data_IF_078206208264
#
_entry.id   IF_078206208264
#
_cell.length_a   1.000
_cell.length_b   1.000
_cell.length_c   1.000
_cell.angle_alpha   90.00
_cell.angle_beta   90.00
_cell.angle_gamma   90.00
#
_symmetry.space_group_name_H-M   'P 1'
#
loop_
_entity.id
_entity.type
_entity.pdbx_description
1 polymer ?
#
# COMPACT_ATOMS: atom_id res chain seq x y z
N UNK A 1 82.35 10.53 26.88
CA UNK A 1 80.71 10.82 27.56
C UNK A 1 79.85 9.63 26.69
N UNK A 2 78.72 8.73 28.02
CA UNK A 2 78.16 8.08 27.44
C UNK A 2 76.92 9.12 27.05
N UNK A 3 76.23 7.79 25.99
CA UNK A 3 74.67 8.43 25.76
C UNK A 3 74.34 7.81 26.38
N UNK A 4 72.76 8.41 26.81
CA UNK A 4 71.79 7.86 27.81
C UNK A 4 70.28 8.35 26.79
N UNK A 5 69.85 6.98 26.84
CA UNK A 5 68.60 7.25 25.76
C UNK A 5 66.78 7.16 26.57
N UNK A 6 65.98 7.97 26.22
CA UNK A 6 64.45 7.92 26.65
C UNK A 6 63.77 7.71 25.44
N UNK A 7 62.08 6.93 25.95
CA UNK A 7 61.15 6.81 24.84
C UNK A 7 60.30 8.21 25.82
N UNK A 8 60.23 9.16 24.73
CA UNK A 8 58.90 10.61 24.96
C UNK A 8 57.74 10.41 23.91
N UNK A 9 57.11 11.10 24.09
CA UNK A 9 56.19 11.08 23.54
C UNK A 9 55.97 12.54 22.73
N UNK A 10 56.15 12.17 21.36
CA UNK A 10 56.83 13.26 20.28
C UNK A 10 55.49 13.91 19.41
N UNK A 11 55.20 14.72 18.74
CA UNK A 11 55.00 15.39 17.51
C UNK A 11 55.37 14.61 16.39
N UNK A 12 54.78 13.58 15.71
CA UNK A 12 54.93 12.81 13.97
C UNK A 12 54.21 14.25 13.18
N UNK A 13 55.04 14.05 12.58
CA UNK A 13 55.06 14.93 11.04
C UNK A 13 55.02 13.62 10.05
N UNK A 14 53.61 13.87 9.40
CA UNK A 14 53.07 13.10 8.18
C UNK A 14 54.06 13.38 7.10
N UNK A 15 55.10 12.71 6.12
CA UNK A 15 55.30 12.64 5.47
C UNK A 15 54.05 13.08 3.84
N UNK A 16 54.69 13.28 3.12
CA UNK A 16 53.66 13.42 2.01
C UNK A 16 53.06 11.82 1.12
N UNK A 17 53.99 10.81 1.19
CA UNK A 17 53.59 9.41 1.28
C UNK A 17 52.26 9.01 1.92
N UNK A 18 52.38 8.98 3.87
CA UNK A 18 51.57 8.99 4.70
C UNK A 18 50.24 9.76 4.34
N UNK A 19 50.13 10.79 4.07
CA UNK A 19 49.35 11.97 3.69
C UNK A 19 48.60 11.14 2.79
N UNK A 20 49.09 10.64 1.85
CA UNK A 20 48.41 9.93 0.40
C UNK A 20 47.93 8.70 0.84
N UNK A 21 48.71 8.02 1.50
CA UNK A 21 47.65 6.71 1.97
C UNK A 21 46.14 7.41 3.22
N UNK A 22 46.57 7.96 3.90
CA UNK A 22 45.16 8.58 4.87
C UNK A 22 44.62 9.11 3.92
N UNK A 23 44.99 9.97 2.68
CA UNK A 23 43.42 10.30 1.04
C UNK A 23 42.81 9.33 1.15
N UNK A 24 43.68 8.24 0.77
CA UNK A 24 42.95 6.99 0.24
C UNK A 24 41.94 6.29 0.99
N UNK A 25 42.63 6.24 2.18
CA UNK A 25 41.60 5.41 3.48
C UNK A 25 39.96 6.34 3.14
N UNK A 26 40.60 7.44 3.52
CA UNK A 26 39.61 8.72 3.83
C UNK A 26 38.41 9.09 2.50
N UNK A 27 39.02 8.74 1.54
CA UNK A 27 38.30 8.30 0.08
C UNK A 27 37.62 7.63 0.30
N UNK A 28 38.00 6.18 0.43
CA UNK A 28 37.05 4.85 0.78
C UNK A 28 35.98 5.03 1.81
N UNK A 29 36.47 5.37 2.49
CA UNK A 29 35.61 5.58 4.47
C UNK A 29 34.43 6.49 3.88
N UNK A 30 34.55 7.53 2.98
CA UNK A 30 33.24 8.61 2.78
C UNK A 30 32.61 7.57 1.77
N UNK A 31 33.83 7.12 0.62
CA UNK A 31 32.28 6.25 -0.59
C UNK A 31 31.63 5.13 0.34
N UNK A 32 31.87 4.69 1.37
CA UNK A 32 31.40 3.50 2.00
C UNK A 32 30.18 4.26 2.63
N UNK A 33 30.52 4.87 3.70
CA UNK A 33 29.45 5.83 4.37
C UNK A 33 28.37 6.42 3.67
N UNK A 34 28.58 6.96 2.47
CA UNK A 34 27.39 7.04 1.57
C UNK A 34 27.12 6.42 1.44
N UNK A 35 27.07 4.83 0.76
CA UNK A 35 26.56 3.69 0.04
C UNK A 35 25.80 3.74 1.50
N UNK A 36 26.23 3.17 3.04
CA UNK A 36 25.37 3.06 3.92
C UNK A 36 24.30 3.84 4.40
N UNK A 37 24.11 4.99 4.12
CA UNK A 37 23.07 6.56 4.09
C UNK A 37 22.28 5.88 3.28
N UNK A 38 22.50 5.90 1.83
CA UNK A 38 21.65 5.60 0.76
C UNK A 38 20.88 4.45 0.90
N UNK A 39 21.60 3.08 1.44
CA UNK A 39 21.10 1.91 1.54
C UNK A 39 20.09 1.84 3.05
N UNK A 40 20.50 2.42 3.85
CA UNK A 40 19.33 3.11 5.30
C UNK A 40 18.05 3.80 4.86
N UNK A 41 18.25 5.17 4.10
CA UNK A 41 17.39 5.58 3.02
C UNK A 41 16.33 5.02 2.45
N UNK A 42 16.90 3.88 1.48
CA UNK A 42 15.85 2.81 0.88
C UNK A 42 15.40 2.04 1.26
N UNK A 43 15.75 1.47 2.69
CA UNK A 43 14.98 0.47 3.57
C UNK A 43 14.09 1.26 4.15
N UNK A 44 14.65 2.33 4.84
CA UNK A 44 13.49 3.25 5.63
C UNK A 44 12.02 3.61 4.43
N UNK A 45 12.34 3.78 3.34
CA UNK A 45 11.41 4.10 2.29
C UNK A 45 10.51 2.63 2.09
N UNK A 46 11.02 1.65 1.59
CA UNK A 46 10.38 0.53 1.78
C UNK A 46 9.47 0.17 2.80
N UNK A 47 9.97 0.78 4.34
CA UNK A 47 8.87 0.22 5.10
C UNK A 47 8.48 1.08 5.58
N UNK A 48 8.48 2.25 5.67
CA UNK A 48 7.58 3.28 5.37
C UNK A 48 5.87 2.75 4.70
N UNK A 49 6.29 2.66 3.20
CA UNK A 49 5.29 1.98 2.40
C UNK A 49 4.75 0.87 2.16
N UNK A 50 5.26 -0.55 3.60
CA UNK A 50 4.58 -0.94 4.23
C UNK A 50 3.64 -0.53 5.51
N UNK A 51 4.08 -0.02 6.01
CA UNK A 51 3.03 0.49 7.19
C UNK A 51 2.13 1.78 6.48
N UNK A 52 2.21 2.58 5.56
CA UNK A 52 1.00 2.89 4.81
C UNK A 52 0.01 2.08 4.37
N UNK A 53 0.33 0.94 3.42
CA UNK A 53 -0.71 0.07 3.18
C UNK A 53 -1.29 -0.44 3.99
N UNK A 54 -0.82 -0.87 5.28
CA UNK A 54 -1.53 -1.96 6.47
C UNK A 54 -2.63 -0.44 7.32
N UNK A 55 -1.88 0.41 7.30
CA UNK A 55 -2.74 1.91 7.70
C UNK A 55 -4.12 1.98 7.15
N UNK A 56 -4.14 1.75 5.45
CA UNK A 56 -5.09 2.12 4.68
C UNK A 56 -6.01 0.66 4.83
N UNK A 57 -5.45 -0.53 4.94
CA UNK A 57 -5.83 -1.66 5.37
C UNK A 57 -6.79 -1.67 6.39
N UNK A 58 -6.35 -0.94 7.40
CA UNK A 58 -6.92 -0.87 8.62
C UNK A 58 -7.98 -0.01 8.72
N UNK A 59 -7.81 0.76 7.92
CA UNK A 59 -9.15 2.42 8.16
C UNK A 59 -10.05 1.53 7.46
N UNK A 60 -9.95 1.20 6.12
CA UNK A 60 -11.13 0.59 5.51
C UNK A 60 -11.48 -0.78 6.12
N UNK A 61 -11.07 -1.96 6.71
CA UNK A 61 -11.38 -2.75 8.06
C UNK A 61 -12.54 -2.13 8.95
N UNK A 62 -12.06 -0.88 9.68
CA UNK A 62 -12.73 0.20 10.17
C UNK A 62 -13.90 1.01 10.44
N UNK A 63 -13.90 1.13 9.10
CA UNK A 63 -14.96 2.00 8.17
C UNK A 63 -16.28 0.59 8.49
N UNK A 64 -15.73 -0.31 7.42
CA UNK A 64 -16.52 -1.91 7.33
C UNK A 64 -17.23 -2.15 8.64
N UNK A 65 -16.13 -2.53 9.84
CA UNK A 65 -16.81 -2.52 10.92
C UNK A 65 -18.05 -1.59 11.69
N UNK A 66 -17.34 -0.15 11.74
CA UNK A 66 -18.39 0.81 12.20
C UNK A 66 -19.87 1.12 11.37
N UNK A 67 -19.63 0.56 9.67
CA UNK A 67 -21.06 0.34 9.00
C UNK A 67 -21.65 -0.48 9.83
N UNK A 68 -20.92 -1.35 9.69
CA UNK A 68 -22.23 -2.91 9.90
C UNK A 68 -22.23 -3.66 8.43
N UNK A 69 -22.08 -2.96 7.72
CA UNK A 69 -22.11 -3.27 6.06
C UNK A 69 -21.27 -3.14 5.08
N UNK A 70 -20.90 -3.60 3.95
CA UNK A 70 -19.96 -3.51 2.65
C UNK A 70 -21.32 -3.38 1.22
N UNK A 71 -21.08 -2.64 0.30
CA UNK A 71 -21.85 -2.06 -0.39
C UNK A 71 -21.07 -3.18 -1.67
N UNK A 72 -21.27 -4.08 -2.15
CA UNK A 72 -21.40 -5.32 -3.10
C UNK A 72 -21.99 -5.46 -4.20
N UNK A 73 -21.35 -5.61 -5.31
CA UNK A 73 -22.00 -5.72 -6.45
C UNK A 73 -22.34 -7.13 -6.82
N UNK A 74 -23.26 -7.68 -6.42
CA UNK A 74 -23.70 -8.98 -6.38
C UNK A 74 -24.81 -9.58 -7.88
N UNK A 75 -25.06 -10.17 -8.38
CA UNK A 75 -25.70 -10.71 -9.64
C UNK A 75 -27.40 -10.84 -8.94
N UNK A 76 -28.35 -9.90 -9.12
CA UNK A 76 -29.86 -9.57 -8.67
C UNK A 76 -30.34 -10.61 -9.84
N UNK A 77 -31.94 -11.33 -8.85
CA UNK A 77 -32.56 -11.59 -9.86
C UNK A 77 -33.20 -10.80 -10.26
N UNK A 78 -33.92 -10.64 -11.29
CA UNK A 78 -35.56 -9.76 -11.35
C UNK A 78 -36.83 -10.49 -11.33
N UNK A 79 -37.81 -10.84 -10.57
CA UNK A 79 -39.18 -11.59 -10.36
C UNK A 79 -39.51 -10.32 -10.79
N UNK A 80 -40.19 -10.63 -12.21
CA UNK A 80 -42.09 -9.87 -12.17
C UNK A 80 -43.07 -10.17 -11.13
N UNK A 81 -43.56 -9.22 -10.75
CA UNK A 81 -45.03 -9.11 -10.30
C UNK A 81 -46.15 -8.15 -11.19
N UNK A 82 -46.72 -9.29 -11.83
CA UNK A 82 -47.59 -8.60 -13.16
C UNK A 82 -48.88 -7.94 -12.37
N UNK A 83 -48.92 -8.06 -11.14
CA UNK A 83 -50.27 -7.43 -10.25
C UNK A 83 -49.44 -5.98 -9.69
N UNK A 84 -49.01 -6.15 -9.39
CA UNK A 84 -48.15 -4.39 -9.31
C UNK A 84 -47.79 -3.64 -9.92
N UNK A 85 -47.68 -4.68 -11.33
CA UNK A 85 -46.96 -4.10 -12.58
C UNK A 85 -44.92 -3.51 -11.72
N UNK A 86 -44.51 -4.40 -11.36
CA UNK A 86 -43.40 -3.85 -10.84
C UNK A 86 -42.02 -5.18 -10.90
N UNK A 87 -40.98 -4.61 -11.03
CA UNK A 87 -39.58 -5.35 -11.16
C UNK A 87 -39.44 -5.84 -9.43
N UNK A 88 -39.39 -7.01 -9.08
CA UNK A 88 -38.94 -7.12 -7.71
C UNK A 88 -37.36 -7.79 -7.81
N UNK A 89 -36.46 -7.01 -7.55
CA UNK A 89 -34.91 -7.03 -7.50
C UNK A 89 -34.51 -7.91 -6.06
N UNK A 90 -34.16 -8.88 -6.55
CA UNK A 90 -33.51 -9.78 -5.27
C UNK A 90 -32.32 -10.25 -5.37
N UNK A 91 -31.08 -10.07 -4.51
CA UNK A 91 -30.14 -11.28 -4.93
C UNK A 91 -30.08 -12.14 -5.08
N UNK A 92 -29.37 -12.73 -5.86
CA UNK A 92 -29.38 -14.18 -6.49
C UNK A 92 -28.16 -15.44 -5.85
N UNK A 93 -27.81 -14.77 -4.58
CA UNK A 93 -26.77 -15.41 -4.09
C UNK A 93 -27.75 -15.81 -2.46
N UNK A 94 -28.05 -14.87 -1.77
CA UNK A 94 -28.68 -15.38 -0.47
C UNK A 94 -30.71 -15.10 -1.06
N UNK A 95 -31.37 -14.53 -1.76
CA UNK A 95 -32.17 -13.86 -2.06
C UNK A 95 -32.77 -13.20 -1.70
N UNK A 96 -32.32 -12.28 -0.69
CA UNK A 96 -32.31 -10.89 -0.11
C UNK A 96 -33.12 -10.09 -0.61
N UNK A 97 -34.21 -9.24 -0.70
CA UNK A 97 -35.11 -7.92 -1.27
C UNK A 97 -33.60 -6.94 -1.08
N UNK A 98 -33.51 -6.51 -2.75
CA UNK A 98 -32.42 -4.93 -2.85
C UNK A 98 -33.57 -3.61 -2.91
N UNK A 99 -34.73 -4.18 -4.00
CA UNK A 99 -35.89 -3.11 -4.29
C UNK A 99 -36.86 -3.60 -5.08
N UNK A 100 -37.82 -2.90 -5.28
CA UNK A 100 -38.73 -2.49 -6.37
C UNK A 100 -38.67 -1.56 -7.22
N UNK A 101 -39.06 -1.35 -8.74
CA UNK A 101 -39.13 -0.61 -9.95
C UNK A 101 -40.34 -1.01 -10.31
N UNK A 102 -40.73 0.09 -10.73
CA UNK A 102 -42.10 0.38 -11.72
C UNK A 102 -41.15 -0.85 -13.18
N UNK A 103 -42.51 -1.34 -13.33
CA UNK A 103 -41.89 -2.05 -15.23
C UNK A 103 -42.30 -0.39 -16.25
N UNK A 104 -41.33 -0.59 -16.93
CA UNK A 104 -41.81 0.32 -18.60
C UNK A 104 -43.16 -0.04 -19.37
N UNK A 105 -43.26 0.96 -19.57
CA UNK A 105 -44.30 0.68 -20.78
C UNK A 105 -44.28 -0.63 -21.94
N UNK A 106 -42.51 -0.54 -22.64
CA UNK A 106 -42.54 -1.48 -23.17
C UNK A 106 -42.18 -2.96 -22.91
N UNK A 107 -41.67 -3.18 -21.12
CA UNK A 107 -41.82 -4.09 -20.42
C UNK A 107 -42.87 -4.94 -20.17
N UNK A 108 -44.23 -4.07 -19.74
CA UNK A 108 -45.30 -4.44 -20.31
C UNK A 108 -46.38 -5.09 -21.64
N UNK A 109 -45.58 -4.53 -22.73
CA UNK A 109 -45.92 -4.51 -23.57
C UNK A 109 -45.06 -6.02 -24.24
N UNK A 110 -44.58 -6.36 -23.85
CA UNK A 110 -43.27 -7.60 -23.94
C UNK A 110 -44.33 -9.32 -23.56
N UNK A 111 -45.43 -9.13 -22.25
CA UNK A 111 -46.02 -9.81 -21.80
C UNK A 111 -46.92 -10.23 -23.32
N UNK A 112 -47.83 -9.13 -24.15
CA UNK A 112 -48.99 -9.06 -24.83
C UNK A 112 -48.43 -10.08 -25.85
N UNK A 113 -47.21 -9.98 -26.18
CA UNK A 113 -46.77 -10.29 -27.12
C UNK A 113 -46.09 -12.11 -27.31
N UNK A 114 -46.40 -12.31 -25.92
CA UNK A 114 -45.92 -13.92 -25.81
C UNK A 114 -47.39 -14.76 -25.19
N UNK A 115 -48.52 -14.23 -25.01
CA UNK A 115 -49.73 -14.69 -24.53
C UNK A 115 -51.15 -14.35 -26.42
N UNK A 116 -50.00 -13.90 -27.94
CA UNK A 116 -51.09 -14.22 -28.98
C UNK A 116 -50.08 -15.46 -29.82
#
# INVERSE_FOLDING_TARGET
MEKRYSNEYVKHLFSDDEKKEIAIDLAQKVAELKQKEDDKKAILSELKSKIDSLTAMLNVAAVKLNNGYEMTTVKCKLNPDWKAKTWIINRADNGEFVKERKMTPDELQMRLKMES
#
